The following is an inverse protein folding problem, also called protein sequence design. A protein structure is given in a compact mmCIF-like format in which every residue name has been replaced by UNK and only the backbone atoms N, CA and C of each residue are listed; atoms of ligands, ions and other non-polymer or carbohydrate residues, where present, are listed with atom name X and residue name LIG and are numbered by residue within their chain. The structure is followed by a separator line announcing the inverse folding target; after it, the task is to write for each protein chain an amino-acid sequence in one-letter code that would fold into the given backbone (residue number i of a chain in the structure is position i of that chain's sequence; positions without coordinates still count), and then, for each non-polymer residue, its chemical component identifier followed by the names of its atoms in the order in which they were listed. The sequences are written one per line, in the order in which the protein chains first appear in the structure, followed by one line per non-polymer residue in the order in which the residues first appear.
data_IF_980721242867
#
_entry.id   IF_980721242867
#
_cell.length_a   1.000
_cell.length_b   1.000
_cell.length_c   1.000
_cell.angle_alpha   90.00
_cell.angle_beta   90.00
_cell.angle_gamma   90.00
#
_symmetry.space_group_name_H-M   'P 1'
#
loop_
_entity.id
_entity.type
_entity.pdbx_description
1 polymer ?
#
# COMPACT_ATOMS: atom_id res chain seq x y z
N UNK A 1 -4.27 -20.70 -0.19
CA UNK A 1 -3.84 -19.21 -0.75
C UNK A 1 -3.47 -19.35 -2.07
N UNK A 2 -3.60 -18.53 -2.67
CA UNK A 2 -3.43 -18.47 -4.24
C UNK A 2 -2.26 -16.54 -3.57
N UNK A 3 -0.91 -17.72 -3.80
CA UNK A 3 -0.15 -15.97 -4.05
C UNK A 3 -0.09 -15.42 -5.20
N UNK A 4 -0.09 -14.16 -4.98
CA UNK A 4 -0.04 -12.99 -5.81
C UNK A 4 0.86 -13.30 -7.04
N UNK A 5 1.05 -12.85 -8.21
CA UNK A 5 1.87 -12.18 -8.26
C UNK A 5 2.92 -11.02 -8.14
N UNK A 6 4.11 -10.73 -8.00
CA UNK A 6 4.73 -9.76 -7.17
C UNK A 6 5.22 -8.91 -8.36
N UNK A 7 4.61 -7.60 -8.15
CA UNK A 7 5.34 -6.71 -8.69
C UNK A 7 6.09 -5.57 -7.94
N UNK A 8 7.62 -5.67 -8.88
CA UNK A 8 8.99 -4.73 -7.56
C UNK A 8 8.35 -3.70 -8.33
N UNK A 9 8.58 -2.80 -7.06
CA UNK A 9 9.23 -1.44 -7.47
C UNK A 9 10.10 -0.61 -6.87
N UNK A 10 10.65 -0.10 -8.11
CA UNK A 10 11.95 1.18 -7.58
C UNK A 10 11.85 2.34 -7.66
N UNK A 11 11.57 2.74 -6.66
CA UNK A 11 11.16 4.40 -6.37
C UNK A 11 12.46 5.41 -5.92
N UNK A 12 12.64 6.04 -7.04
CA UNK A 12 13.99 7.33 -6.68
C UNK A 12 13.29 8.42 -6.49
N UNK A 13 13.50 9.40 -5.54
CA UNK A 13 13.40 10.55 -4.95
C UNK A 13 14.31 11.42 -4.73
N UNK A 14 13.91 12.62 -5.57
CA UNK A 14 14.99 14.00 -5.49
C UNK A 14 14.62 14.69 -4.86
N UNK A 15 15.35 15.60 -4.46
CA UNK A 15 15.08 17.09 -3.44
C UNK A 15 15.60 18.17 -4.57
N UNK A 16 14.65 18.59 -5.38
CA UNK A 16 14.64 19.61 -5.82
C UNK A 16 14.76 20.87 -5.93
N UNK A 17 15.51 21.53 -4.47
CA UNK A 17 16.94 22.29 -3.99
C UNK A 17 16.19 23.20 -3.40
N UNK A 18 14.85 23.16 -3.13
CA UNK A 18 13.74 24.48 -2.34
C UNK A 18 13.06 24.23 -1.70
N UNK A 19 12.92 22.99 -1.32
CA UNK A 19 11.63 21.93 -0.50
C UNK A 19 11.95 20.56 0.16
N UNK A 20 13.22 20.81 0.78
CA UNK A 20 13.84 19.71 1.75
C UNK A 20 12.47 18.97 2.74
N UNK A 21 11.76 20.05 3.43
CA UNK A 21 10.61 19.12 3.79
C UNK A 21 9.31 18.50 3.29
N UNK A 22 9.40 18.59 1.76
CA UNK A 22 8.36 17.43 1.41
C UNK A 22 9.00 16.59 0.93
N UNK A 23 10.49 16.43 0.68
CA UNK A 23 11.71 15.51 0.70
C UNK A 23 11.37 14.28 1.88
N UNK A 24 11.84 15.32 2.70
CA UNK A 24 12.11 14.50 4.53
C UNK A 24 10.53 13.81 4.91
N UNK A 25 9.69 14.47 4.81
CA UNK A 25 8.13 13.90 4.51
C UNK A 25 7.99 13.03 4.31
N UNK A 26 7.94 12.80 3.02
CA UNK A 26 7.77 11.86 1.56
C UNK A 26 8.56 10.59 2.23
N UNK A 27 10.10 10.53 2.61
CA UNK A 27 11.27 9.66 3.04
C UNK A 27 10.60 9.16 3.92
N UNK A 28 10.17 9.83 5.10
CA UNK A 28 9.92 9.66 6.40
C UNK A 28 8.20 8.59 6.38
N UNK A 29 7.67 8.97 5.83
CA UNK A 29 6.32 8.45 4.91
C UNK A 29 6.62 6.64 4.45
N UNK A 30 7.89 6.73 3.37
CA UNK A 30 7.71 5.72 2.67
C UNK A 30 8.21 4.59 3.58
N UNK A 31 9.49 4.92 4.31
CA UNK A 31 10.13 3.97 5.14
C UNK A 31 9.53 3.82 6.44
N UNK A 32 8.20 4.57 7.12
CA UNK A 32 7.95 4.27 8.41
C UNK A 32 7.09 2.59 7.72
N UNK A 33 5.98 2.55 8.89
CA UNK A 33 5.27 1.14 9.33
C UNK A 33 3.95 1.72 8.22
N UNK A 34 3.55 0.61 7.39
CA UNK A 34 2.18 0.66 6.40
C UNK A 34 2.23 2.13 5.46
N UNK A 35 3.65 2.45 4.96
CA UNK A 35 3.42 3.56 4.22
C UNK A 35 2.30 4.08 3.35
N UNK A 36 1.45 2.92 2.55
CA UNK A 36 0.50 3.32 1.80
C UNK A 36 -0.77 4.24 2.26
N UNK A 37 -1.30 3.43 3.72
CA UNK A 37 -2.44 3.93 4.73
C UNK A 37 -1.56 5.16 5.32
N UNK A 38 -0.31 5.21 5.45
CA UNK A 38 -0.14 6.80 6.04
C UNK A 38 -0.29 7.87 4.86
N UNK A 39 -0.47 7.65 3.50
CA UNK A 39 0.02 8.83 2.32
C UNK A 39 -1.31 8.83 2.24
N UNK A 40 -2.09 7.47 2.30
CA UNK A 40 -3.42 7.41 1.63
C UNK A 40 -4.52 6.88 2.79
N UNK A 41 -4.80 7.43 3.61
CA UNK A 41 -5.89 6.33 4.39
C UNK A 41 -6.61 5.43 4.44
N UNK A 42 -6.60 3.94 4.58
CA UNK A 42 -8.01 3.72 4.20
C UNK A 42 -8.71 3.62 5.83
N UNK A 43 -10.37 3.81 4.96
CA UNK A 43 -11.39 4.12 6.56
C UNK A 43 -11.39 3.03 6.83
N UNK A 44 -11.86 3.20 8.73
CA UNK A 44 -11.53 2.20 9.29
C UNK A 44 -12.81 1.14 9.05
N UNK A 45 -13.19 0.25 8.45
CA UNK A 45 -14.39 -0.80 7.92
C UNK A 45 -14.98 -1.47 9.00
N UNK A 46 -14.12 -1.97 9.95
CA UNK A 46 -14.71 -2.41 11.12
C UNK A 46 -15.59 -1.56 12.29
N UNK A 47 -15.32 -0.25 11.73
CA UNK A 47 -16.30 1.14 12.91
C UNK A 47 -17.47 1.52 11.84
N UNK A 48 -17.42 0.80 10.54
CA UNK A 48 -18.75 1.55 9.18
C UNK A 48 -19.38 0.56 8.79
N UNK A 49 -20.81 0.46 9.45
CA UNK A 49 -22.34 -0.03 9.22
C UNK A 49 -21.95 -0.56 7.50
N UNK A 50 -22.64 -1.26 7.57
CA UNK A 50 -22.86 -1.51 5.79
C UNK A 50 -24.32 -1.44 5.11
N UNK A 51 -24.76 -1.82 4.39
CA UNK A 51 -25.92 -0.86 3.75
C UNK A 51 -27.11 -1.58 4.60
N UNK A 52 -27.05 -2.11 5.59
CA UNK A 52 -28.67 -3.05 6.36
C UNK A 52 -28.02 -2.21 8.04
N UNK A 53 -26.89 -1.04 8.23
CA UNK A 53 -26.47 -0.83 9.66
C UNK A 53 -26.20 -2.02 10.21
N UNK A 54 -25.31 -2.66 9.97
CA UNK A 54 -24.75 -3.65 10.42
C UNK A 54 -23.43 -3.72 10.48
N UNK A 55 -22.76 -3.86 11.85
CA UNK A 55 -21.28 -4.07 11.92
C UNK A 55 -20.87 -5.19 11.80
N UNK A 56 -19.37 -5.26 11.42
CA UNK A 56 -19.00 -6.51 11.11
C UNK A 56 -18.55 -7.20 12.89
N UNK A 57 -18.17 -8.32 12.74
CA UNK A 57 -17.33 -8.98 14.33
C UNK A 57 -16.38 -9.45 13.97
N UNK A 58 -15.65 -9.49 14.93
CA UNK A 58 -14.08 -9.98 14.63
C UNK A 58 -14.11 -11.33 14.99
N UNK A 59 -13.66 -12.32 13.92
CA UNK A 59 -13.32 -13.42 14.96
C UNK A 59 -11.93 -13.81 14.42
N UNK A 60 -11.33 -14.45 15.76
CA UNK A 60 -9.95 -15.13 15.80
C UNK A 60 -10.13 -16.35 15.67
N UNK A 61 -9.12 -16.88 14.39
CA UNK A 61 -8.90 -18.31 14.03
C UNK A 61 -7.58 -18.95 14.55
N UNK A 62 -7.80 -20.17 15.35
CA UNK A 62 -6.65 -20.89 16.17
C UNK A 62 -6.41 -21.92 15.42
N UNK A 63 -5.06 -21.95 15.44
CA UNK A 63 -4.88 -24.02 15.43
C UNK A 63 -5.13 -24.58 16.50
N UNK A 64 -4.20 -25.96 16.30
CA UNK A 64 -4.61 -26.96 17.47
C UNK A 64 -3.71 -26.51 18.40
N UNK A 65 -2.79 -26.17 18.67
CA UNK A 65 -2.13 -25.70 19.60
C UNK A 65 -2.57 -24.37 20.46
N UNK A 66 -3.44 -23.71 20.01
CA UNK A 66 -4.02 -22.41 20.32
C UNK A 66 -3.69 -21.29 20.10
N UNK A 67 -2.65 -20.99 18.73
CA UNK A 67 -1.86 -20.00 18.17
C UNK A 67 -3.24 -19.12 17.58
N UNK A 68 -2.79 -17.86 17.78
CA UNK A 68 -3.70 -17.61 16.40
C UNK A 68 -3.71 -17.43 14.95
N UNK A 69 -3.86 -17.67 14.14
CA UNK A 69 -3.84 -18.02 12.99
C UNK A 69 -4.05 -17.09 11.65
N UNK A 70 -5.17 -16.23 11.99
CA UNK A 70 -5.76 -15.62 11.26
C UNK A 70 -7.02 -15.05 11.95
N UNK A 71 -7.30 -14.07 11.36
CA UNK A 71 -8.33 -12.65 12.28
C UNK A 71 -9.20 -12.28 10.78
N UNK A 72 -10.69 -12.09 11.05
CA UNK A 72 -11.37 -12.13 9.91
C UNK A 72 -12.24 -11.14 10.76
N UNK A 73 -13.10 -9.98 9.45
CA UNK A 73 -14.05 -9.32 10.10
C UNK A 73 -15.59 -10.15 9.27
N UNK A 74 -16.73 -10.56 10.09
CA UNK A 74 -17.17 -11.07 9.03
C UNK A 74 -19.07 -10.48 9.55
N UNK A 75 -19.51 -10.02 8.96
CA UNK A 75 -21.15 -9.52 9.03
C UNK A 75 -22.26 -10.54 9.44
N UNK A 76 -22.89 -10.57 10.72
CA UNK A 76 -24.23 -11.68 10.81
C UNK A 76 -24.93 -12.54 9.63
N UNK A 77 -25.30 -12.43 8.75
CA UNK A 77 -25.19 -12.92 7.67
C UNK A 77 -23.68 -14.29 7.12
N UNK A 78 -22.38 -14.01 8.15
CA UNK A 78 -21.42 -14.86 7.99
C UNK A 78 -20.93 -14.36 6.86
N UNK A 79 -21.18 -13.33 5.86
CA UNK A 79 -20.13 -13.17 4.56
C UNK A 79 -19.01 -12.07 5.26
N UNK A 80 -17.63 -12.55 4.83
CA UNK A 80 -16.67 -12.12 5.14
C UNK A 80 -16.59 -10.17 4.94
N UNK A 81 -16.49 -9.70 5.43
CA UNK A 81 -16.65 -7.56 4.81
C UNK A 81 -14.92 -7.76 4.06
N UNK A 82 -14.78 -7.13 2.93
CA UNK A 82 -14.07 -7.31 1.61
C UNK A 82 -14.10 -6.43 0.94
N UNK A 83 -15.17 -4.97 1.58
CA UNK A 83 -14.57 -3.40 1.98
C UNK A 83 -13.49 -3.06 1.36
N UNK A 84 -12.60 -3.68 2.72
CA UNK A 84 -10.93 -3.47 2.70
C UNK A 84 -10.57 -3.71 0.91
N UNK A 85 -10.90 -4.76 0.46
CA UNK A 85 -10.09 -5.08 -0.64
C UNK A 85 -10.39 -4.28 -1.93
N UNK A 86 -11.54 -4.33 -2.63
CA UNK A 86 -12.14 -3.17 -3.16
C UNK A 86 -11.93 -1.72 -2.91
N UNK A 87 -11.59 -1.20 -1.85
CA UNK A 87 -11.05 0.00 -1.78
C UNK A 87 -9.58 0.51 -1.64
N UNK A 88 -9.22 -0.46 -1.48
CA UNK A 88 -7.27 -0.71 -1.55
C UNK A 88 -7.23 -0.54 -3.03
N UNK A 89 -7.94 -1.87 -3.75
CA UNK A 89 -7.76 -1.62 -5.71
C UNK A 89 -8.35 -0.53 -6.11
N UNK A 90 -9.46 0.16 -5.69
CA UNK A 90 -9.64 1.12 -6.64
C UNK A 90 -8.74 2.41 -6.14
N UNK A 91 -8.56 2.67 -4.93
CA UNK A 91 -7.95 4.10 -4.39
C UNK A 91 -6.21 4.03 -4.24
N UNK A 92 -5.74 2.83 -4.19
CA UNK A 92 -4.06 2.33 -3.98
C UNK A 92 -4.01 1.90 -5.10
N UNK A 93 -4.34 1.22 -6.32
CA UNK A 93 -3.91 0.21 -7.06
C UNK A 93 -3.44 -0.95 -7.20
N UNK A 94 -3.73 -1.31 -5.88
CA UNK A 94 -3.58 -2.72 -5.30
C UNK A 94 -3.75 -3.46 -3.71
N UNK A 95 -4.43 -3.91 -3.77
CA UNK A 95 -5.16 -5.21 -2.46
C UNK A 95 -4.26 -4.56 -1.11
N UNK A 96 -2.97 -4.08 -1.30
CA UNK A 96 -1.95 -4.24 0.17
C UNK A 96 -1.22 -3.31 0.41
N UNK A 97 -0.86 -2.96 1.12
CA UNK A 97 0.15 -2.36 1.74
C UNK A 97 1.71 -2.43 1.36
N UNK A 98 2.63 -1.59 1.41
CA UNK A 98 3.78 -2.03 0.79
C UNK A 98 4.25 -3.61 1.51
N UNK A 99 4.75 -4.77 0.75
CA UNK A 99 5.47 -5.71 0.62
C UNK A 99 6.83 -6.02 0.95
N UNK A 100 7.46 -6.74 1.48
CA UNK A 100 8.82 -6.80 0.92
C UNK A 100 9.73 -5.87 0.88
N UNK A 101 10.05 -5.31 1.91
CA UNK A 101 10.62 -3.67 1.35
C UNK A 101 12.50 -4.27 1.67
N UNK A 102 12.86 -4.42 0.46
CA UNK A 102 14.34 -4.58 -0.12
C UNK A 102 15.18 -3.86 0.00
N UNK A 103 14.89 -2.62 -0.23
CA UNK A 103 16.31 -1.57 -0.42
C UNK A 103 15.08 -0.53 -0.06
N UNK A 104 16.27 0.84 1.23
CA UNK A 104 15.89 1.71 1.38
C UNK A 104 17.20 2.49 2.37
N UNK A 105 17.54 3.56 1.55
CA UNK A 105 18.39 4.10 1.15
C UNK A 105 17.84 5.58 1.24
N UNK A 106 18.38 6.20 1.96
CA UNK A 106 18.13 7.80 2.37
C UNK A 106 19.52 8.73 2.49
N UNK A 107 19.77 9.55 1.88
CA UNK A 107 20.70 10.61 1.57
C UNK A 107 20.49 12.00 1.81
N UNK A 108 21.42 12.70 1.40
CA UNK A 108 20.76 14.35 1.38
C UNK A 108 20.45 14.33 0.05
N UNK A 109 19.34 15.26 -0.11
CA UNK A 109 18.71 15.25 -1.43
C UNK A 109 18.33 14.07 -1.86
N UNK A 110 18.22 12.96 -1.77
CA UNK A 110 18.19 11.20 -2.99
C UNK A 110 17.89 10.57 -1.97
N UNK A 111 16.69 9.46 -2.44
CA UNK A 111 16.27 8.32 -2.05
C UNK A 111 15.81 7.12 -2.41
N UNK A 112 16.16 5.90 -2.23
CA UNK A 112 15.68 4.97 -2.89
C UNK A 112 15.02 3.86 -2.28
N UNK A 113 14.08 3.78 -2.48
CA UNK A 113 13.23 2.63 -1.96
C UNK A 113 12.80 1.52 -2.93
N UNK A 114 12.79 0.00 -2.83
CA UNK A 114 12.97 -1.35 -3.63
C UNK A 114 11.59 -1.68 -2.50
N UNK A 115 10.51 -2.06 -3.29
CA UNK A 115 9.16 -3.19 -2.25
C UNK A 115 8.00 -3.95 -3.36
N UNK A 116 7.58 -4.86 -3.42
CA UNK A 116 6.99 -5.28 -3.84
C UNK A 116 5.44 -5.02 -3.34
N UNK A 117 4.69 -5.33 -4.56
CA UNK A 117 3.05 -4.87 -4.65
C UNK A 117 2.57 -6.23 -5.04
N UNK A 118 1.37 -6.05 -5.14
CA UNK A 118 0.16 -7.44 -5.16
C UNK A 118 -0.15 -7.32 -6.47
N UNK A 119 -0.03 -8.38 -7.72
CA UNK A 119 -0.11 -7.94 -9.05
C UNK A 119 -0.09 -6.57 -9.79
N UNK A 120 0.03 -5.17 -9.23
CA UNK A 120 0.38 -4.76 -10.46
C UNK A 120 1.39 -3.04 -9.39
N UNK A 121 1.51 -1.85 -9.64
CA UNK A 121 2.28 -0.93 -8.89
C UNK A 121 1.05 -0.10 -8.03
N UNK A 122 1.15 0.84 -7.47
CA UNK A 122 0.22 0.94 -6.68
C UNK A 122 0.00 2.60 -7.58
N UNK A 123 -0.57 2.42 -8.37
CA UNK A 123 -1.04 3.71 -9.28
C UNK A 123 -1.39 4.79 -8.65
N UNK A 124 -2.84 4.71 -7.43
CA UNK A 124 -3.36 5.69 -6.65
C UNK A 124 -2.31 6.17 -5.50
N UNK A 125 -1.14 5.52 -5.51
CA UNK A 125 -0.27 5.81 -4.14
C UNK A 125 0.22 6.79 -4.80
N UNK A 126 0.88 6.56 -6.13
CA UNK A 126 1.85 7.38 -6.96
C UNK A 126 0.88 8.46 -6.99
N UNK A 127 -0.03 8.43 -7.53
CA UNK A 127 -1.13 9.72 -8.14
C UNK A 127 -1.18 10.91 -6.58
N UNK A 128 -1.54 9.90 -5.84
CA UNK A 128 -1.43 10.74 -4.00
C UNK A 128 -0.31 11.56 -4.20
N UNK A 129 1.30 10.99 -4.34
CA UNK A 129 2.04 11.39 -3.81
C UNK A 129 2.65 12.96 -4.52
N UNK A 130 2.41 12.62 -6.33
CA UNK A 130 2.35 13.59 -6.85
C UNK A 130 1.62 15.09 -6.82
N UNK A 131 0.52 14.28 -6.07
CA UNK A 131 -0.61 15.70 -5.58
C UNK A 131 -0.15 16.35 -4.43
N UNK A 132 0.31 15.36 -3.36
CA UNK A 132 0.51 15.72 -2.21
C UNK A 132 2.14 16.47 -1.65
N UNK A 133 3.09 15.81 -2.99
CA UNK A 133 4.30 16.20 -2.80
C UNK A 133 5.21 16.91 -4.46
N UNK A 134 4.04 18.22 -4.63
CA UNK A 134 4.45 18.23 -5.95
C UNK A 134 5.95 18.58 -6.19
N UNK A 135 6.72 19.06 -5.43
CA UNK A 135 7.84 19.57 -5.59
C UNK A 135 8.95 18.11 -5.57
N UNK A 136 8.92 17.34 -5.03
CA UNK A 136 10.03 15.90 -5.30
C UNK A 136 10.02 15.49 -6.54
N UNK A 137 11.19 15.22 -7.03
CA UNK A 137 11.49 14.27 -8.22
C UNK A 137 10.83 13.34 -8.04
N UNK A 138 10.27 12.37 -8.90
CA UNK A 138 10.33 10.81 -8.57
C UNK A 138 10.14 10.33 -9.94
N UNK A 139 11.09 8.72 -9.99
CA UNK A 139 11.13 7.99 -10.89
C UNK A 139 10.56 6.88 -10.29
N UNK A 140 10.14 6.35 -10.67
CA UNK A 140 8.81 4.99 -10.21
C UNK A 140 8.96 3.82 -11.35
N UNK A 141 9.86 3.16 -11.02
CA UNK A 141 9.63 2.11 -12.13
C UNK A 141 9.36 0.72 -11.69
N UNK A 142 8.63 0.05 -12.53
CA UNK A 142 7.85 -1.27 -11.58
C UNK A 142 8.27 -2.38 -12.65
N UNK A 143 7.88 -3.91 -12.07
CA UNK A 143 8.26 -4.91 -13.36
C UNK A 143 7.33 -6.11 -12.56
N UNK A 144 6.67 -6.48 -13.24
CA UNK A 144 5.60 -7.76 -13.24
C UNK A 144 6.04 -8.46 -13.86
N UNK A 145 6.82 -10.32 -13.38
CA UNK A 145 7.34 -10.37 -14.04
C UNK A 145 6.38 -11.90 -14.53
N UNK A 146 5.40 -12.22 -13.71
CA UNK A 146 4.24 -13.03 -13.99
C UNK A 146 3.22 -12.89 -15.45
N UNK A 147 3.19 -11.56 -15.25
CA UNK A 147 2.63 -11.38 -16.45
C UNK A 147 2.87 -10.31 -17.48
N UNK A 148 4.40 -10.22 -17.94
CA UNK A 148 5.50 -9.89 -18.23
C UNK A 148 5.34 -8.01 -18.79
N UNK A 149 4.95 -8.07 -17.64
CA UNK A 149 4.98 -6.05 -18.22
C UNK A 149 5.50 -5.42 -17.10
N UNK A 150 6.67 -4.21 -17.90
CA UNK A 150 7.16 -3.27 -16.83
C UNK A 150 7.23 -1.62 -17.22
N UNK A 151 7.42 -0.69 -16.47
CA UNK A 151 7.61 0.65 -16.82
C UNK A 151 7.78 1.33 -16.13
N UNK A 152 7.59 2.85 -16.45
CA UNK A 152 7.56 3.73 -14.98
C UNK A 152 6.08 4.57 -14.91
N UNK A 153 5.89 4.80 -14.18
CA UNK A 153 5.04 5.69 -13.89
C UNK A 153 4.84 7.29 -14.01
N UNK A 154 3.82 7.59 -14.64
CA UNK A 154 2.52 7.84 -14.76
C UNK A 154 2.72 6.65 -16.22
N UNK A 155 1.66 5.54 -16.79
CA UNK A 155 1.81 5.03 -17.78
C UNK A 155 1.39 5.52 -19.08
#
# INVERSE_FOLDING_TARGET
IIMPNWCENRVRLSDNGETSEQFDRLCELLDGDNPFNAIFPMPDFPKIPNDKGELPVKEVHKNDKGEVVAETYNFPDGKNDDRWYHWCVDNWGTKWDMCDKFTAEIDEGWAEFGFNTAWSPPYGIFDKIKEDFPDVGISWFYDEPGMEFAGYLPN
#
